data_IF_137190513226
#
_entry.id   IF_137190513226
#
_cell.length_a   1.000
_cell.length_b   1.000
_cell.length_c   1.000
_cell.angle_alpha   90.00
_cell.angle_beta   90.00
_cell.angle_gamma   90.00
#
_symmetry.space_group_name_H-M   'P 1'
#
loop_
_entity.id
_entity.type
_entity.pdbx_description
1 polymer ?
#
# COMPACT_ATOMS: atom_id res chain seq x y z
N UNK A 1 19.41 2.21 8.98
CA UNK A 1 18.62 1.81 8.39
C UNK A 1 17.99 2.78 7.28
N UNK A 2 17.07 2.98 6.34
CA UNK A 2 15.75 3.31 6.00
C UNK A 2 14.75 2.39 5.69
N UNK A 3 13.70 2.81 5.88
CA UNK A 3 12.43 1.58 5.45
C UNK A 3 11.07 2.59 4.25
N UNK A 4 11.44 2.11 3.58
CA UNK A 4 10.31 2.10 2.39
C UNK A 4 8.85 1.26 2.25
N UNK A 5 8.01 1.73 2.74
CA UNK A 5 6.78 0.86 3.30
C UNK A 5 5.54 1.29 2.74
N UNK A 6 5.44 0.96 1.25
CA UNK A 6 3.99 1.18 0.76
C UNK A 6 2.96 0.40 1.33
N UNK A 7 1.88 1.16 1.72
CA UNK A 7 1.02 0.13 2.31
C UNK A 7 -0.04 1.25 2.39
N UNK A 8 -1.15 0.76 3.15
CA UNK A 8 -2.73 1.22 3.61
C UNK A 8 -2.36 1.95 4.49
N UNK A 9 -3.10 2.64 5.24
CA UNK A 9 -3.26 3.15 6.36
C UNK A 9 -3.10 2.27 7.67
N UNK A 10 -2.41 2.12 8.16
CA UNK A 10 -1.72 1.40 9.41
C UNK A 10 -3.06 1.04 10.45
N UNK A 11 -3.87 2.24 10.39
CA UNK A 11 -5.27 2.26 11.09
C UNK A 11 -6.42 2.24 10.64
N UNK A 12 -6.68 1.72 9.02
CA UNK A 12 -7.34 2.03 8.50
C UNK A 12 -8.98 1.02 8.67
N UNK A 13 -8.65 -0.33 9.56
CA UNK A 13 -9.60 -1.05 10.59
C UNK A 13 -10.49 -0.35 11.38
N UNK A 14 -9.89 0.70 12.03
CA UNK A 14 -10.24 1.05 13.39
C UNK A 14 -10.15 2.91 13.04
N UNK A 15 -10.16 3.54 12.27
CA UNK A 15 -10.79 4.99 11.79
C UNK A 15 -11.77 4.96 10.23
N UNK A 16 -12.62 4.82 10.99
CA UNK A 16 -14.14 4.98 9.91
C UNK A 16 -14.40 5.72 8.37
N UNK A 17 -12.98 6.87 8.78
CA UNK A 17 -13.07 7.78 7.78
C UNK A 17 -11.89 7.59 7.02
N UNK A 18 -11.26 6.50 7.16
CA UNK A 18 -9.89 5.95 6.81
C UNK A 18 -10.63 5.02 5.46
N UNK A 19 -9.52 5.06 3.90
CA UNK A 19 -10.31 4.13 3.07
C UNK A 19 -9.69 2.51 3.75
N UNK A 20 -11.12 1.96 3.30
CA UNK A 20 -10.95 0.44 3.59
C UNK A 20 -10.16 -0.58 3.10
N UNK A 21 -9.43 -1.27 3.88
CA UNK A 21 -8.23 -2.51 3.23
C UNK A 21 -9.01 -3.99 3.00
N UNK A 22 -10.69 -3.87 3.45
CA UNK A 22 -11.36 -4.94 3.81
C UNK A 22 -11.56 -5.48 1.80
N UNK A 23 -10.87 -6.55 1.48
CA UNK A 23 -11.10 -7.23 0.21
C UNK A 23 -12.15 -8.28 0.22
N UNK A 24 -13.50 -8.44 -0.75
CA UNK A 24 -14.44 -9.14 -0.75
C UNK A 24 -14.51 -10.37 -1.48
N UNK A 25 -14.99 -11.37 -0.87
CA UNK A 25 -15.49 -12.43 -2.41
C UNK A 25 -15.32 -11.88 -3.86
N UNK A 26 -14.37 -12.21 -4.70
CA UNK A 26 -14.54 -12.26 -6.03
C UNK A 26 -14.07 -10.76 -6.72
N UNK A 27 -13.60 -9.63 -5.13
CA UNK A 27 -12.86 -8.59 -5.60
C UNK A 27 -11.25 -9.06 -6.14
N UNK A 28 -10.62 -8.33 -6.89
CA UNK A 28 -9.41 -8.75 -7.40
C UNK A 28 -8.72 -7.44 -6.51
N UNK A 29 -7.82 -7.97 -5.94
CA UNK A 29 -6.32 -7.25 -5.04
C UNK A 29 -5.21 -7.09 -5.79
N UNK A 30 -4.64 -5.66 -6.40
CA UNK A 30 -3.44 -5.32 -7.31
C UNK A 30 -2.56 -4.10 -6.56
N UNK A 31 -1.54 -4.58 -6.10
CA UNK A 31 -0.98 -3.08 -5.58
C UNK A 31 0.65 -3.44 -6.32
N UNK A 32 1.05 -2.38 -6.49
CA UNK A 32 2.36 -2.14 -7.16
C UNK A 32 3.54 -1.37 -6.50
N UNK A 33 4.91 -1.75 -6.10
CA UNK A 33 5.74 -0.55 -5.67
C UNK A 33 6.78 -0.82 -6.98
N UNK A 34 7.21 0.58 -7.40
CA UNK A 34 8.36 0.52 -7.73
C UNK A 34 9.55 1.48 -7.27
N UNK A 35 10.33 0.59 -6.98
CA UNK A 35 12.20 1.59 -6.52
C UNK A 35 13.12 0.96 -7.64
N UNK A 36 13.12 2.41 -8.28
CA UNK A 36 13.91 2.41 -9.62
C UNK A 36 15.46 3.49 -9.37
N UNK A 37 16.52 2.88 -8.87
CA UNK A 37 17.32 3.68 -9.12
C UNK A 37 18.75 3.59 -10.16
N UNK A 38 19.39 4.72 -10.13
CA UNK A 38 20.69 4.87 -10.72
C UNK A 38 21.05 6.10 -10.70
N UNK A 39 22.72 5.60 -11.07
CA UNK A 39 23.70 6.85 -11.28
C UNK A 39 23.67 7.60 -12.42
N UNK A 40 23.00 7.01 -13.36
CA UNK A 40 23.43 7.17 -14.98
C UNK A 40 22.08 6.68 -15.99
N UNK A 41 21.82 7.77 -16.90
CA UNK A 41 20.95 7.33 -17.28
C UNK A 41 20.65 5.79 -18.31
#
# INVERSE_FOLDING_TARGET
>A
GFCLETQHYPDSPNQPNFPSTLLKPDDEYETTTVFRFSTKK
#
